data_IF_137040090402
#
_entry.id   IF_137040090402
#
_cell.length_a   1.000
_cell.length_b   1.000
_cell.length_c   1.000
_cell.angle_alpha   90.00
_cell.angle_beta   90.00
_cell.angle_gamma   90.00
#
_symmetry.space_group_name_H-M   'P 1'
#
loop_
_entity.id
_entity.type
_entity.pdbx_description
1 polymer ?
#
# COMPACT_ATOMS: atom_id res chain seq x y z
N UNK A 1 -9.81 16.56 -10.30
CA UNK A 1 -9.67 15.88 -8.63
C UNK A 1 -9.68 16.40 -7.59
N UNK A 2 -11.07 16.25 -7.16
CA UNK A 2 -11.57 16.57 -5.57
C UNK A 2 -11.00 15.30 -4.41
N UNK A 3 -9.82 15.76 -4.17
CA UNK A 3 -9.14 15.47 -2.76
C UNK A 3 -7.85 15.28 -2.79
N UNK A 4 -7.00 14.46 -1.89
CA UNK A 4 -5.50 14.41 -1.52
C UNK A 4 -4.64 14.01 -2.67
N UNK A 5 -5.55 13.05 -3.50
CA UNK A 5 -5.02 12.39 -4.21
C UNK A 5 -4.34 10.57 -3.56
N UNK A 6 -3.10 9.93 -3.74
CA UNK A 6 -2.64 9.09 -3.53
C UNK A 6 -1.89 9.92 -1.77
N UNK A 7 -2.29 8.85 -0.41
CA UNK A 7 -1.46 8.74 0.29
C UNK A 7 -0.90 7.94 1.01
N UNK A 8 0.08 8.07 1.56
CA UNK A 8 1.03 6.77 2.04
C UNK A 8 0.46 6.49 3.38
N UNK A 9 0.05 5.01 3.70
CA UNK A 9 -0.58 4.56 4.53
C UNK A 9 -0.46 4.71 6.12
N UNK A 10 0.97 5.54 6.22
CA UNK A 10 1.13 5.63 7.79
C UNK A 10 1.00 7.20 7.92
N UNK A 11 0.73 7.91 6.56
CA UNK A 11 0.00 9.22 6.90
C UNK A 11 -1.64 9.52 6.90
N UNK A 12 -2.07 8.46 6.73
CA UNK A 12 -3.70 8.20 7.20
C UNK A 12 -4.49 8.84 8.21
N UNK A 13 -5.33 9.37 8.14
CA UNK A 13 -6.09 9.80 9.50
C UNK A 13 -7.29 9.52 9.80
N UNK A 14 -7.98 9.67 10.66
CA UNK A 14 -9.21 9.40 11.43
C UNK A 14 -9.90 10.65 10.04
N UNK A 15 -11.33 10.04 9.83
CA UNK A 15 -11.57 11.54 9.21
C UNK A 15 -11.36 11.55 7.55
N UNK A 16 -9.99 10.53 7.43
CA UNK A 16 -9.84 10.63 6.10
C UNK A 16 -10.87 9.63 5.06
N UNK A 17 -10.88 9.81 3.47
CA UNK A 17 -11.76 9.30 2.87
C UNK A 17 -11.56 8.10 2.15
N UNK A 18 -11.68 6.65 2.37
CA UNK A 18 -10.99 5.79 0.91
C UNK A 18 -11.95 5.44 0.18
N UNK A 19 -11.71 5.48 -0.59
CA UNK A 19 -12.02 4.86 -2.54
C UNK A 19 -12.77 3.09 -2.17
N UNK A 20 -13.62 2.73 -2.73
CA UNK A 20 -14.02 1.71 -2.82
C UNK A 20 -14.29 1.28 -4.41
N UNK A 21 -14.16 -0.15 -3.92
CA UNK A 21 -14.28 -0.99 -5.79
C UNK A 21 -15.91 -0.38 -6.57
N UNK A 22 -16.58 0.03 -5.89
CA UNK A 22 -17.95 0.22 -5.83
C UNK A 22 -18.09 1.76 -6.41
N UNK A 23 -16.66 2.32 -6.10
CA UNK A 23 -16.67 4.07 -6.11
C UNK A 23 -17.05 5.00 -5.38
N UNK A 24 -17.63 4.43 -4.18
CA UNK A 24 -17.94 4.98 -2.61
C UNK A 24 -17.19 4.99 -1.94
N UNK A 25 -17.38 6.02 -0.97
CA UNK A 25 -16.65 6.21 0.21
C UNK A 25 -16.10 5.75 1.33
N UNK A 26 -15.71 5.33 1.87
CA UNK A 26 -15.60 4.94 3.29
C UNK A 26 -14.50 5.95 4.07
N UNK A 27 -15.33 6.16 5.11
CA UNK A 27 -14.81 7.20 6.60
C UNK A 27 -13.42 6.31 7.08
N UNK A 28 -12.43 6.76 7.09
CA UNK A 28 -11.80 6.30 8.59
C UNK A 28 -12.17 6.34 9.94
N UNK A 29 -12.53 5.84 10.53
CA UNK A 29 -13.08 5.78 12.13
C UNK A 29 -11.88 5.44 12.92
N UNK A 30 -10.86 4.78 12.74
CA UNK A 30 -9.75 4.54 13.74
C UNK A 30 -8.68 4.13 13.24
N UNK A 31 -6.57 4.66 13.45
CA UNK A 31 -5.96 4.08 12.90
C UNK A 31 -4.96 3.80 14.35
N UNK A 32 -4.47 2.53 14.54
CA UNK A 32 -3.71 1.85 15.53
C UNK A 32 -2.74 1.54 14.86
N UNK A 33 -1.51 2.14 15.41
CA UNK A 33 -0.01 2.12 15.52
C UNK A 33 0.66 0.44 16.29
N UNK A 34 0.70 -0.58 15.93
CA UNK A 34 1.44 -1.89 16.64
C UNK A 34 2.61 -1.95 16.02
N UNK A 35 2.85 -2.00 17.62
CA UNK A 35 4.88 -2.91 17.38
C UNK A 35 4.29 -4.25 17.54
N UNK A 36 5.13 -5.15 16.75
CA UNK A 36 5.23 -6.31 17.27
C UNK A 36 6.30 -6.82 17.46
N UNK A 37 6.33 -7.90 18.69
CA UNK A 37 7.91 -7.90 19.50
C UNK A 37 8.37 -9.02 18.31
N UNK A 38 7.72 -9.87 17.53
CA UNK A 38 8.36 -10.55 16.59
C UNK A 38 8.23 -10.03 14.96
N UNK A 39 9.02 -10.48 14.27
CA UNK A 39 8.90 -9.92 12.67
C UNK A 39 7.41 -10.97 12.39
N UNK A 40 6.41 -10.31 11.34
CA UNK A 40 5.88 -10.47 10.99
C UNK A 40 5.95 -11.19 9.18
N UNK A 41 5.45 -11.90 8.50
CA UNK A 41 5.80 -12.10 6.96
C UNK A 41 4.62 -11.01 6.13
N UNK A 42 4.60 -9.93 5.92
CA UNK A 42 3.88 -9.18 4.93
C UNK A 42 3.87 -9.25 2.97
N UNK A 43 3.13 -9.51 2.61
CA UNK A 43 2.93 -9.79 0.99
C UNK A 43 2.59 -8.50 0.47
N UNK A 44 3.31 -8.56 -0.84
CA UNK A 44 3.08 -7.00 -1.77
C UNK A 44 3.04 -7.92 -3.33
N UNK A 45 2.25 -7.67 -4.51
CA UNK A 45 2.69 -7.89 -5.37
C UNK A 45 1.97 -7.04 -6.50
N UNK A 46 2.82 -6.77 -7.71
CA UNK A 46 2.30 -5.70 -8.53
C UNK A 46 1.06 -6.65 -9.65
N UNK A 47 0.57 -5.35 -9.90
CA UNK A 47 -0.74 -5.37 -11.06
C UNK A 47 0.13 -4.94 -12.08
N UNK A 48 0.29 -5.07 -13.73
CA UNK A 48 0.56 -4.81 -14.93
C UNK A 48 0.22 -3.19 -15.41
N UNK A 49 0.49 -2.68 -16.18
CA UNK A 49 -0.06 -1.10 -16.68
C UNK A 49 -0.69 -0.02 -15.42
N UNK A 50 -1.49 -1.11 -14.30
CA UNK A 50 -2.19 0.35 -13.61
C UNK A 50 -1.74 0.39 -12.38
N UNK A 51 -0.74 -0.76 -11.85
CA UNK A 51 0.14 -0.50 -10.52
C UNK A 51 -1.46 -0.07 -9.14
N UNK A 52 -2.58 -0.27 -9.40
CA UNK A 52 -3.14 -0.90 -8.48
C UNK A 52 -4.04 -1.36 -8.24
N UNK A 53 -4.68 -1.82 -7.17
CA UNK A 53 -5.60 -2.72 -7.36
C UNK A 53 -6.53 -2.85 -5.66
N UNK A 54 -7.12 -3.83 -5.43
CA UNK A 54 -8.43 -3.68 -4.29
C UNK A 54 -8.29 -4.86 -3.46
N UNK A 55 -8.07 -4.23 -2.06
CA UNK A 55 -7.57 -5.23 -0.93
C UNK A 55 -8.69 -5.47 0.13
N UNK A 56 -8.80 -6.09 0.41
CA UNK A 56 -10.10 -7.08 1.65
C UNK A 56 -11.35 -7.66 0.61
N UNK A 57 -12.09 -7.94 2.03
CA UNK A 57 -13.42 -8.03 1.10
C UNK A 57 -14.13 -6.71 0.76
N UNK A 58 -13.74 -5.62 1.86
CA UNK A 58 -14.35 -3.95 1.72
C UNK A 58 -13.92 -3.81 0.04
N UNK A 59 -13.09 -3.67 -0.37
CA UNK A 59 -12.72 -3.91 -1.03
C UNK A 59 -12.28 -1.97 -1.72
N UNK A 60 -10.79 -1.92 -0.86
CA UNK A 60 -10.64 -0.68 -1.03
C UNK A 60 -9.27 -0.08 -2.01
N UNK A 61 -9.33 0.54 -2.49
CA UNK A 61 -8.39 1.19 -3.36
C UNK A 61 -7.03 1.22 -3.36
N UNK A 62 -6.18 0.57 -3.46
CA UNK A 62 -4.91 1.30 -3.07
C UNK A 62 -4.25 1.15 -4.66
N UNK A 63 -2.80 1.63 -3.99
CA UNK A 63 -1.30 1.93 -5.37
C UNK A 63 -0.37 1.01 -5.13
N UNK A 64 0.54 0.57 -5.87
CA UNK A 64 1.51 -0.22 -5.41
C UNK A 64 2.33 0.50 -6.79
N UNK A 65 2.88 1.49 -6.89
CA UNK A 65 3.84 2.23 -7.72
C UNK A 65 5.01 2.69 -6.78
N UNK A 66 5.61 2.30 -7.48
CA UNK A 66 7.13 2.89 -7.22
C UNK A 66 7.39 4.43 -6.44
N UNK A 67 6.43 5.09 -5.71
CA UNK A 67 7.01 6.20 -5.77
C UNK A 67 8.40 6.92 -5.15
N UNK A 68 9.09 6.74 -5.73
CA UNK A 68 10.61 6.96 -5.62
C UNK A 68 10.26 8.57 -6.15
N UNK A 69 9.82 9.22 -4.91
CA UNK A 69 9.92 10.93 -4.94
C UNK A 69 11.63 11.02 -5.20
N UNK A 70 12.30 11.56 -6.13
CA UNK A 70 13.60 11.43 -6.17
C UNK A 70 14.05 12.65 -5.28
N UNK A 71 15.09 11.50 -4.38
CA UNK A 71 15.36 12.33 -3.11
C UNK A 71 15.00 11.49 -1.98
N UNK A 72 14.22 10.68 -1.85
CA UNK A 72 13.81 9.70 -0.70
C UNK A 72 14.76 8.26 -0.44
N UNK A 73 15.74 8.24 0.62
CA UNK A 73 16.37 7.00 0.69
C UNK A 73 15.98 6.06 1.79
N UNK A 74 14.39 5.81 1.43
CA UNK A 74 13.42 4.84 2.09
C UNK A 74 14.08 3.29 2.42
N UNK A 75 14.87 3.05 3.38
CA UNK A 75 15.08 1.43 2.76
C UNK A 75 14.09 0.51 2.58
N UNK A 76 14.05 -0.41 1.30
CA UNK A 76 12.65 -1.06 1.09
C UNK A 76 12.43 -0.85 -0.52
N UNK A 77 12.32 0.44 -1.02
CA UNK A 77 11.92 0.84 -2.66
C UNK A 77 12.60 -0.08 -3.40
N UNK A 78 12.44 -1.55 -3.99
CA UNK A 78 12.90 -2.28 -4.48
C UNK A 78 12.39 -2.34 -5.40
N UNK A 79 12.73 -1.79 -7.01
CA UNK A 79 11.88 -1.68 -8.11
C UNK A 79 12.31 -3.34 -8.80
N UNK A 80 11.07 -4.24 -8.41
CA UNK A 80 10.91 -5.51 -9.00
C UNK A 80 10.81 -5.36 -10.56
N UNK A 81 11.64 -5.71 -11.38
CA UNK A 81 10.67 -5.35 -12.62
C UNK A 81 10.42 -6.72 -13.48
N UNK A 82 10.81 -8.05 -12.87
CA UNK A 82 10.29 -9.31 -12.82
C UNK A 82 8.86 -9.99 -12.13
N UNK A 83 7.86 -10.42 -12.88
CA UNK A 83 6.87 -10.86 -12.03
C UNK A 83 6.85 -12.39 -11.53
N UNK A 84 7.84 -12.31 -10.08
CA UNK A 84 7.38 -13.97 -8.99
C UNK A 84 8.42 -14.48 -8.70
N UNK A 85 8.65 -14.41 -7.14
CA UNK A 85 9.35 -15.40 -6.29
C UNK A 85 11.02 -15.58 -6.68
N UNK A 86 12.08 -14.99 -6.38
CA UNK A 86 12.59 -15.27 -5.10
C UNK A 86 12.68 -15.25 -4.19
N UNK A 87 12.63 -17.00 -2.94
CA UNK A 87 12.24 -16.98 -2.12
C UNK A 87 13.66 -17.12 -1.03
N UNK A 88 13.99 -15.62 -0.55
CA UNK A 88 14.85 -15.68 0.59
C UNK A 88 15.00 -16.86 1.54
N UNK A 89 15.19 -17.74 1.44
CA UNK A 89 15.96 -18.45 2.91
C UNK A 89 16.92 -19.21 2.33
N UNK A 90 17.75 -18.50 2.54
CA UNK A 90 19.54 -18.99 2.36
C UNK A 90 20.08 -18.33 3.53
N UNK A 91 20.31 -19.07 5.12
CA UNK A 91 21.51 -18.94 6.05
C UNK A 91 22.20 -17.65 6.44
#
# INVERSE_FOLDING_TARGET
MEGKGWVSADELQIGDKLQKADGSNLTIDKVDFVKLDEPVTVYNFMVADFHTYYVTEIGIWVHNTNCIKTGDKTPGGHSFSEHGAQRANER
#
